data_IF_394979839031
#
_entry.id   IF_394979839031
#
_cell.length_a   1.000
_cell.length_b   1.000
_cell.length_c   1.000
_cell.angle_alpha   90.00
_cell.angle_beta   90.00
_cell.angle_gamma   90.00
#
_symmetry.space_group_name_H-M   'P 1'
#
loop_
_entity.id
_entity.type
_entity.pdbx_description
1 polymer ?
#
# COMPACT_ATOMS: atom_id res chain seq x y z
N UNK A 1 -6.89 -9.83 -52.77
CA UNK A 1 -6.28 -9.45 -52.18
C UNK A 1 -6.51 -7.45 -52.29
N UNK A 2 -6.80 -7.15 -51.11
CA UNK A 2 -6.83 -5.14 -51.58
C UNK A 2 -5.58 -4.41 -51.27
N UNK A 3 -4.93 -4.25 -52.13
CA UNK A 3 -3.96 -3.12 -51.99
C UNK A 3 -3.59 -2.42 -51.19
N UNK A 4 -3.76 -1.98 -50.02
CA UNK A 4 -3.62 -1.14 -49.33
C UNK A 4 -2.76 0.02 -49.94
N UNK A 5 -3.09 1.44 -50.27
CA UNK A 5 -2.44 2.39 -50.65
C UNK A 5 -1.71 2.83 -49.51
N UNK A 6 -0.18 3.45 -50.72
CA UNK A 6 0.61 3.53 -49.60
C UNK A 6 0.25 5.46 -49.25
N UNK A 7 -0.41 5.93 -48.97
CA UNK A 7 -0.99 7.08 -48.27
C UNK A 7 -1.91 6.33 -47.21
N UNK A 8 -2.56 5.28 -46.69
CA UNK A 8 -2.97 4.88 -45.66
C UNK A 8 -1.86 4.13 -44.71
N UNK A 9 -1.10 3.70 -45.39
CA UNK A 9 0.51 3.27 -44.87
C UNK A 9 1.03 4.46 -43.73
N UNK A 10 0.73 5.40 -44.43
CA UNK A 10 1.27 6.57 -43.61
C UNK A 10 0.92 7.50 -42.69
N UNK A 11 -0.54 7.47 -42.97
CA UNK A 11 -1.65 7.98 -42.11
C UNK A 11 -1.69 6.82 -40.74
N UNK A 12 -1.62 5.46 -41.05
CA UNK A 12 -1.49 4.88 -39.85
C UNK A 12 -0.23 4.88 -38.96
N UNK A 13 0.73 5.03 -39.52
CA UNK A 13 2.50 5.11 -39.22
C UNK A 13 2.23 6.91 -38.21
N UNK A 14 1.60 7.50 -39.10
CA UNK A 14 1.68 8.45 -37.92
C UNK A 14 0.63 8.98 -37.33
N UNK A 15 -0.61 8.25 -37.45
CA UNK A 15 -1.39 8.03 -35.75
C UNK A 15 -0.79 7.39 -35.04
N UNK A 16 0.23 5.67 -35.06
CA UNK A 16 0.85 5.45 -34.37
C UNK A 16 2.18 6.06 -33.48
N UNK A 17 2.45 6.59 -34.28
CA UNK A 17 3.59 7.65 -33.45
C UNK A 17 3.00 8.22 -32.61
N UNK A 18 1.98 9.30 -32.98
CA UNK A 18 1.64 10.39 -32.38
C UNK A 18 1.07 9.85 -31.21
N UNK A 19 0.37 8.65 -31.18
CA UNK A 19 -0.56 7.72 -29.89
C UNK A 19 0.96 7.42 -28.91
N UNK A 20 2.23 7.06 -29.65
CA UNK A 20 3.14 6.92 -28.81
C UNK A 20 3.13 7.98 -27.76
N UNK A 21 4.09 8.86 -28.42
CA UNK A 21 4.58 10.09 -28.02
C UNK A 21 3.29 10.73 -27.21
N UNK A 22 1.76 10.83 -27.46
CA UNK A 22 1.07 10.91 -26.35
C UNK A 22 1.20 10.09 -25.17
N UNK A 23 1.18 8.84 -24.95
CA UNK A 23 1.13 8.03 -23.96
C UNK A 23 2.64 8.39 -23.61
N UNK A 24 3.91 7.93 -23.89
CA UNK A 24 5.02 8.93 -23.59
C UNK A 24 5.15 10.08 -22.64
N UNK A 25 4.23 11.04 -23.40
CA UNK A 25 4.06 12.59 -22.15
C UNK A 25 3.14 12.11 -21.27
N UNK A 26 2.52 11.55 -21.48
CA UNK A 26 1.51 10.72 -19.67
C UNK A 26 1.78 10.56 -18.77
N UNK A 27 2.50 9.31 -19.28
CA UNK A 27 3.65 8.54 -18.24
C UNK A 27 4.17 9.50 -17.36
N UNK A 28 4.64 10.08 -16.98
CA UNK A 28 5.17 11.20 -16.27
C UNK A 28 3.78 11.66 -14.76
N UNK A 29 2.42 11.69 -15.30
CA UNK A 29 1.28 12.00 -14.87
C UNK A 29 0.69 10.91 -14.30
N UNK A 30 1.46 9.87 -14.51
CA UNK A 30 1.39 8.67 -13.62
C UNK A 30 1.96 8.03 -12.84
N UNK A 31 2.86 8.87 -13.04
CA UNK A 31 4.21 8.82 -11.60
C UNK A 31 5.50 7.74 -12.37
N UNK A 32 4.73 7.70 -13.61
CA UNK A 32 5.58 6.83 -14.52
C UNK A 32 7.26 7.33 -15.23
N UNK A 33 8.36 6.87 -14.44
CA UNK A 33 9.41 8.21 -14.38
C UNK A 33 10.45 7.29 -15.39
N UNK A 34 10.27 7.44 -16.96
CA UNK A 34 11.09 6.03 -17.96
C UNK A 34 12.76 6.39 -17.18
N UNK A 35 13.34 6.92 -16.91
CA UNK A 35 14.79 7.57 -16.48
C UNK A 35 14.80 6.25 -15.60
N UNK A 36 13.76 6.12 -14.51
CA UNK A 36 14.43 5.56 -13.46
C UNK A 36 14.01 3.76 -14.15
N UNK A 37 12.88 3.66 -14.65
CA UNK A 37 12.61 2.56 -14.86
C UNK A 37 14.12 2.12 -15.59
N UNK A 38 14.34 2.36 -16.56
CA UNK A 38 15.94 1.64 -17.23
C UNK A 38 16.99 2.04 -16.03
N UNK A 39 17.10 2.34 -15.18
CA UNK A 39 18.32 2.42 -14.23
C UNK A 39 18.27 1.38 -13.58
N UNK A 40 16.46 1.00 -13.14
CA UNK A 40 15.86 -0.18 -12.06
C UNK A 40 15.07 -0.46 -12.09
N UNK A 41 15.16 -1.71 -13.31
CA UNK A 41 13.87 -1.98 -13.64
C UNK A 41 12.83 -3.26 -12.26
N UNK A 42 13.75 -3.59 -11.26
CA UNK A 42 13.05 -4.18 -10.42
C UNK A 42 12.79 -3.52 -9.19
N UNK A 43 13.46 -2.27 -9.01
CA UNK A 43 13.21 -1.23 -7.93
C UNK A 43 11.71 -0.73 -8.44
N UNK A 44 11.71 -0.05 -9.96
CA UNK A 44 10.35 0.83 -9.92
C UNK A 44 9.25 0.04 -10.29
N UNK A 45 9.33 -1.29 -10.75
CA UNK A 45 7.94 -2.73 -10.14
C UNK A 45 7.76 -2.71 -8.75
N UNK A 46 8.84 -2.56 -8.05
CA UNK A 46 8.62 -2.80 -6.65
C UNK A 46 7.81 -1.79 -6.48
N UNK A 47 8.21 -0.46 -6.63
CA UNK A 47 7.35 0.92 -6.47
C UNK A 47 6.17 1.23 -6.87
N UNK A 48 5.95 0.32 -7.98
CA UNK A 48 4.14 0.05 -8.52
C UNK A 48 3.32 -0.58 -7.87
N UNK A 49 4.38 -2.06 -7.51
CA UNK A 49 3.48 -2.55 -6.45
C UNK A 49 2.97 -2.06 -5.23
N UNK A 50 3.77 -1.47 -4.76
CA UNK A 50 3.36 -0.64 -3.53
C UNK A 50 2.69 0.01 -3.62
N UNK A 51 2.69 0.85 -4.26
CA UNK A 51 1.53 2.19 -4.70
C UNK A 51 0.43 1.34 -5.11
N UNK A 52 0.25 0.61 -6.01
CA UNK A 52 -1.06 -0.42 -6.35
C UNK A 52 -1.79 -0.56 -5.06
N UNK A 53 -0.85 -1.64 -4.11
CA UNK A 53 -1.32 -2.46 -2.98
C UNK A 53 -2.06 -0.64 -1.67
N UNK A 54 -1.12 0.27 -1.98
CA UNK A 54 -1.60 1.49 -0.66
C UNK A 54 -3.01 1.78 -1.49
N UNK A 55 -3.16 2.01 -2.78
CA UNK A 55 -3.98 2.77 -3.51
C UNK A 55 -5.69 1.51 -2.91
N UNK A 56 -5.40 -0.21 -3.28
CA UNK A 56 -6.10 -0.95 -3.21
C UNK A 56 -7.01 -0.81 -1.35
N UNK A 57 -5.36 -0.77 -0.43
CA UNK A 57 -5.72 -0.63 0.99
C UNK A 57 -6.28 -0.04 1.14
N UNK A 58 -6.37 1.81 0.98
CA UNK A 58 -7.03 2.75 0.99
C UNK A 58 -8.47 2.59 0.52
N UNK A 59 -9.00 2.13 -0.52
CA UNK A 59 -10.10 1.51 -0.82
C UNK A 59 -11.24 0.59 0.14
N UNK A 60 -10.49 -0.25 0.54
CA UNK A 60 -10.62 -1.53 1.62
C UNK A 60 -11.06 -0.35 2.78
N UNK A 61 -10.12 0.00 3.14
CA UNK A 61 -10.36 0.99 4.31
C UNK A 61 -11.62 1.17 4.90
N UNK A 62 -11.55 2.47 3.41
CA UNK A 62 -13.09 3.16 3.93
C UNK A 62 -14.52 2.30 3.56
N UNK A 63 -14.09 0.98 2.87
CA UNK A 63 -15.76 0.62 2.43
C UNK A 63 -15.57 -0.50 4.50
N UNK A 64 -14.38 -0.52 4.90
CA UNK A 64 -14.48 -1.22 6.36
C UNK A 64 -15.35 -0.35 7.43
N UNK A 65 -14.53 0.95 7.05
CA UNK A 65 -15.23 2.01 8.10
C UNK A 65 -16.48 2.70 7.61
N UNK A 66 -17.05 2.29 6.41
CA UNK A 66 -18.83 2.64 6.32
C UNK A 66 -19.40 1.52 6.79
N UNK A 67 -18.82 0.59 6.90
CA UNK A 67 -19.85 -0.70 7.67
C UNK A 67 -19.25 -0.89 8.81
N UNK A 68 -18.96 0.20 9.53
CA UNK A 68 -18.92 0.05 10.60
C UNK A 68 -17.45 -0.69 11.51
N UNK A 69 -17.04 -1.70 10.95
CA UNK A 69 -15.63 -2.90 10.87
C UNK A 69 -14.29 -2.26 10.98
N UNK A 70 -14.42 -1.52 12.26
CA UNK A 70 -12.73 -1.35 12.78
C UNK A 70 -12.17 -2.66 12.42
N UNK A 71 -10.30 -1.81 11.81
CA UNK A 71 -9.79 -2.98 12.05
C UNK A 71 -8.47 -2.63 11.46
N UNK A 72 -7.61 -2.47 12.35
CA UNK A 72 -5.94 -2.44 12.13
C UNK A 72 -4.85 -3.74 11.34
N UNK A 73 -4.73 -3.22 10.30
CA UNK A 73 -3.86 -4.48 9.75
C UNK A 73 -2.36 -4.47 10.66
N UNK A 74 -1.76 -5.36 11.07
CA UNK A 74 -0.41 -5.93 11.35
C UNK A 74 0.49 -6.06 10.58
N UNK A 75 1.97 -5.39 10.95
CA UNK A 75 2.67 -5.74 9.89
C UNK A 75 3.81 -7.12 9.97
N UNK A 76 3.44 -7.47 11.17
CA UNK A 76 4.43 -8.57 11.98
C UNK A 76 3.30 -9.99 12.18
N UNK A 77 3.43 -11.22 11.77
CA UNK A 77 2.69 -12.27 12.56
C UNK A 77 2.68 -11.96 14.22
N UNK A 78 0.99 -12.54 14.66
CA UNK A 78 0.74 -12.75 16.26
C UNK A 78 1.85 -13.15 17.23
N UNK A 79 2.26 -12.26 18.02
CA UNK A 79 2.80 -13.17 18.95
C UNK A 79 1.57 -12.24 20.48
N UNK A 80 2.23 -13.36 21.34
CA UNK A 80 1.34 -13.53 23.05
C UNK A 80 1.22 -12.03 23.35
N UNK A 81 1.85 -10.86 23.22
CA UNK A 81 2.19 -9.76 23.56
C UNK A 81 1.19 -9.11 22.51
N UNK A 82 1.19 -9.45 21.49
CA UNK A 82 0.18 -8.37 20.34
C UNK A 82 -1.39 -8.94 20.47
N UNK A 83 -1.06 -10.23 20.61
CA UNK A 83 -2.06 -10.55 20.85
C UNK A 83 -3.52 -9.85 22.28
N UNK A 84 -2.36 -10.01 23.03
CA UNK A 84 -3.29 -9.28 24.40
C UNK A 84 -3.56 -7.81 24.32
N UNK A 85 -2.54 -7.29 23.64
CA UNK A 85 -2.93 -5.65 23.50
C UNK A 85 -4.25 -5.58 22.10
N UNK A 86 -4.09 -6.54 21.20
CA UNK A 86 -5.59 -6.40 20.19
C UNK A 86 -6.49 -6.79 20.63
N UNK A 87 -6.33 -8.07 22.20
CA UNK A 87 -7.88 -7.86 23.09
C UNK A 87 -8.43 -6.89 23.39
N UNK A 88 -7.32 -6.15 24.28
CA UNK A 88 -7.68 -5.10 25.31
C UNK A 88 -7.93 -3.92 23.98
N UNK A 89 -7.72 -3.86 22.79
CA UNK A 89 -8.07 -2.72 22.02
C UNK A 89 -9.48 -3.37 21.15
N UNK A 90 -9.56 -4.16 21.39
CA UNK A 90 -11.18 -4.89 20.71
C UNK A 90 -12.36 -4.54 22.13
N UNK A 91 -11.76 -5.00 23.07
CA UNK A 91 -12.37 -4.56 24.29
C UNK A 91 -13.20 -3.71 24.67
N UNK A 92 -12.02 -2.46 24.43
CA UNK A 92 -11.83 -0.71 24.78
C UNK A 92 -13.37 -0.26 23.35
N UNK A 93 -12.38 -0.37 22.12
CA UNK A 93 -12.88 0.61 21.12
C UNK A 93 -13.47 -0.71 19.95
N UNK A 94 -13.79 -1.58 20.14
CA UNK A 94 -14.31 -2.36 19.19
C UNK A 94 -13.62 -3.04 17.82
N UNK A 95 -12.02 -2.84 17.80
CA UNK A 95 -11.11 -2.80 17.10
C UNK A 95 -10.17 -4.01 16.62
N UNK A 96 -10.35 -4.61 15.37
CA UNK A 96 -9.97 -5.92 15.67
C UNK A 96 -8.57 -5.55 14.85
N UNK A 97 -7.67 -6.72 14.98
CA UNK A 97 -6.31 -6.92 14.54
C UNK A 97 -6.16 -7.94 13.26
N UNK A 98 -5.55 -7.50 12.43
CA UNK A 98 -5.86 -8.89 11.18
C UNK A 98 -3.89 -8.60 10.75
N UNK A 99 -3.42 -9.80 11.26
CA UNK A 99 -1.91 -10.39 11.41
C UNK A 99 -1.80 -11.26 10.29
N UNK A 100 -0.59 -10.97 9.20
CA UNK A 100 -0.46 -11.97 8.36
C UNK A 100 0.13 -13.15 9.16
N UNK A 101 0.12 -13.94 7.87
CA UNK A 101 0.48 -15.31 8.19
C UNK A 101 1.59 -15.85 8.43
N UNK A 102 2.35 -14.67 7.76
CA UNK A 102 3.82 -15.17 7.35
C UNK A 102 4.83 -13.76 7.77
N UNK A 103 5.92 -13.70 7.91
CA UNK A 103 7.10 -12.69 8.17
C UNK A 103 7.78 -11.84 6.64
N UNK A 104 7.54 -12.90 5.65
CA UNK A 104 7.98 -12.43 4.36
C UNK A 104 6.08 -12.04 3.81
N UNK A 105 6.65 -10.67 4.03
CA UNK A 105 5.32 -9.26 3.10
C UNK A 105 6.03 -9.21 1.73
N UNK A 106 5.06 -9.56 0.34
CA UNK A 106 5.53 -8.70 -0.39
C UNK A 106 5.36 -7.48 -0.95
N UNK A 107 5.81 -6.74 -1.86
CA UNK A 107 6.11 -5.45 -1.98
C UNK A 107 4.16 -4.80 -1.91
N UNK A 108 3.86 -5.62 -2.71
CA UNK A 108 1.75 -5.15 -3.27
C UNK A 108 1.19 -5.39 -1.54
N UNK A 109 1.61 -6.07 -0.89
CA UNK A 109 1.08 -6.08 0.62
C UNK A 109 1.14 -5.53 1.56
N UNK A 110 2.44 -5.41 1.69
CA UNK A 110 3.13 -3.92 2.17
C UNK A 110 2.56 -3.04 2.23
N UNK A 111 2.00 -2.14 0.71
CA UNK A 111 1.87 -1.17 0.21
C UNK A 111 0.15 -1.24 0.96
N UNK A 112 -0.20 -2.21 0.54
CA UNK A 112 -1.75 -2.49 0.63
C UNK A 112 -2.31 -2.02 2.36
N UNK A 113 -1.14 -2.69 3.41
CA UNK A 113 -1.26 -2.52 4.43
C UNK A 113 -0.73 -1.24 5.21
N UNK A 114 -0.15 -0.58 4.31
CA UNK A 114 0.14 1.05 4.70
C UNK A 114 -1.14 1.77 4.34
N UNK A 115 -1.72 1.84 3.06
CA UNK A 115 -2.79 2.08 2.75
C UNK A 115 -3.76 2.28 3.66
N UNK A 116 -4.24 0.90 4.01
CA UNK A 116 -5.12 0.60 4.63
C UNK A 116 -5.39 1.21 6.04
N UNK A 117 -3.82 1.07 6.65
CA UNK A 117 -3.98 1.99 7.79
C UNK A 117 -4.09 3.29 8.06
N UNK A 118 -3.30 3.73 7.08
CA UNK A 118 -3.06 5.35 6.70
C UNK A 118 -5.25 5.90 6.77
N UNK A 119 -6.02 4.90 6.44
CA UNK A 119 -7.26 5.70 6.16
C UNK A 119 -7.94 4.91 7.79
N UNK A 120 -7.73 3.62 8.11
CA UNK A 120 -8.26 3.06 9.42
C UNK A 120 -8.17 3.70 10.60
N UNK A 121 -6.67 4.11 10.61
CA UNK A 121 -6.30 4.50 12.12
C UNK A 121 -6.48 6.13 11.73
N UNK A 122 -6.62 6.75 11.25
CA UNK A 122 -7.19 8.08 10.73
C UNK A 122 -8.85 8.02 11.32
N UNK A 123 -9.51 7.48 10.83
CA UNK A 123 -11.08 7.01 11.29
C UNK A 123 -11.18 6.91 12.51
N UNK A 124 -10.61 6.46 13.18
CA UNK A 124 -10.74 5.77 14.19
C UNK A 124 -10.17 6.74 15.29
N UNK A 125 -9.32 7.51 14.87
CA UNK A 125 -8.83 8.76 15.69
C UNK A 125 -9.90 10.15 15.66
N UNK A 126 -10.55 9.82 14.40
CA UNK A 126 -11.58 11.01 14.25
C UNK A 126 -13.02 10.65 15.17
N UNK A 127 -13.25 9.31 15.04
CA UNK A 127 -14.51 8.91 15.86
C UNK A 127 -14.08 8.68 17.47
N UNK A 128 -13.02 8.14 18.35
CA UNK A 128 -12.63 8.29 19.22
C UNK A 128 -12.02 9.25 19.90
N UNK A 129 -11.54 10.57 18.94
CA UNK A 129 -11.00 11.90 19.65
C UNK A 129 -9.59 11.69 20.21
N UNK A 130 -8.66 10.43 19.81
CA UNK A 130 -7.52 9.80 20.27
C UNK A 130 -6.95 9.05 19.51
N UNK A 131 -5.35 8.90 19.83
CA UNK A 131 -4.78 8.40 19.15
C UNK A 131 -4.57 6.91 19.31
N UNK A 132 -5.28 6.07 18.74
CA UNK A 132 -5.86 4.82 19.12
C UNK A 132 -4.57 4.16 18.79
N UNK A 133 -3.91 4.30 17.54
CA UNK A 133 -3.00 3.51 17.20
C UNK A 133 -1.65 3.72 17.98
N UNK A 134 -1.35 4.89 18.51
CA UNK A 134 -0.58 4.74 19.53
C UNK A 134 -0.80 4.37 21.02
N UNK A 135 -1.70 3.61 21.07
CA UNK A 135 -2.22 2.71 21.96
C UNK A 135 -1.39 1.00 21.66
N UNK A 136 -1.44 1.09 20.66
CA UNK A 136 -1.28 0.01 19.96
C UNK A 136 0.69 -0.42 19.18
N UNK A 137 0.65 0.42 19.00
CA UNK A 137 2.06 0.38 18.01
C UNK A 137 3.16 1.19 18.96
N UNK A 138 3.12 2.07 19.81
CA UNK A 138 3.84 2.70 20.61
C UNK A 138 4.99 1.62 21.80
N UNK A 139 3.63 1.13 22.44
CA UNK A 139 4.31 -0.03 23.47
C UNK A 139 5.48 -0.93 22.72
N UNK A 140 4.98 -1.32 20.96
CA UNK A 140 6.24 -2.14 20.29
C UNK A 140 7.70 -0.69 20.81
N UNK A 141 7.86 0.20 20.83
CA UNK A 141 9.05 0.79 21.02
C UNK A 141 10.20 0.23 22.35
N UNK A 142 9.39 0.17 23.30
CA UNK A 142 9.43 0.58 24.35
C UNK A 142 10.09 -1.17 25.32
N UNK A 143 9.54 -2.43 24.09
CA UNK A 143 9.87 -3.75 24.49
C UNK A 143 10.97 -4.27 23.90
N UNK A 144 11.87 -3.71 23.15
CA UNK A 144 13.35 -3.84 22.18
C UNK A 144 13.83 -3.95 23.82
N UNK A 145 14.17 -5.20 24.88
CA UNK A 145 15.75 -4.72 25.15
C UNK A 145 16.82 -4.74 24.60
N UNK A 146 17.21 -3.37 25.00
CA UNK A 146 18.54 -3.31 24.56
C UNK A 146 19.33 -4.48 24.06
N UNK A 147 20.09 -5.02 23.26
CA UNK A 147 21.08 -5.99 22.96
C UNK A 147 22.37 -5.21 23.18
N UNK A 148 22.42 -4.62 24.03
CA UNK A 148 24.01 -3.59 24.22
C UNK A 148 24.77 -4.06 25.57
N UNK A 149 25.80 -5.57 25.17
CA UNK A 149 26.86 -5.67 25.31
C UNK A 149 27.16 -7.25 25.81
N UNK A 150 27.71 -8.14 25.37
CA UNK A 150 28.29 -8.92 25.49
C UNK A 150 29.81 -8.63 24.61
N UNK A 151 30.28 -7.89 24.70
CA UNK A 151 32.08 -8.11 25.16
C UNK A 151 32.48 -9.65 25.52
#
# INVERSE_FOLDING_TARGET
MRKFNARHKLLFAGGALSLLLLTLALLPKFGLDLPGILKSPRGFLRAQLTNTGAWAGKGAARWDSFRENYRIKARRPETELLKERAQKLNEKYGVKVDYPASSKVGSWRWGYVEGYNTIAIRTLDDKFQRDVAKEFFLTQSAAEPSKAGSR
#
